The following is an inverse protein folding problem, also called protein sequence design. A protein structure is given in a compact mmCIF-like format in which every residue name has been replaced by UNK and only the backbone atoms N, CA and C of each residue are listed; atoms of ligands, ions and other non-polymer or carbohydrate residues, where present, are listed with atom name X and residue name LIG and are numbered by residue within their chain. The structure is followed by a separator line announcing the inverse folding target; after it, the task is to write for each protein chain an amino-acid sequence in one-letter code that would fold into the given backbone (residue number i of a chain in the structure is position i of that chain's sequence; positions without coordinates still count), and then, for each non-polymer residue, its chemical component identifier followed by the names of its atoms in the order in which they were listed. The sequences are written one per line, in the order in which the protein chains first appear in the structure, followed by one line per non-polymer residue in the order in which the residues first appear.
data_IF_024731086966
#
_entry.id   IF_024731086966
#
_cell.length_a   1.000
_cell.length_b   1.000
_cell.length_c   1.000
_cell.angle_alpha   90.00
_cell.angle_beta   90.00
_cell.angle_gamma   90.00
#
_symmetry.space_group_name_H-M   'P 1'
#
loop_
_entity.id
_entity.type
_entity.pdbx_description
1 polymer ?
#
# COMPACT_ATOMS: atom_id res chain seq x y z
N UNK A 1 -9.05 -13.85 -20.56
CA UNK A 1 -9.63 -12.78 -20.06
C UNK A 1 -9.39 -12.53 -18.93
N UNK A 2 -9.43 -11.40 -18.07
CA UNK A 2 -9.24 -11.47 -16.47
C UNK A 2 -10.72 -10.46 -16.03
N UNK A 3 -10.61 -11.24 -15.31
CA UNK A 3 -12.17 -10.78 -14.47
C UNK A 3 -11.77 -10.65 -12.87
N UNK A 4 -12.31 -9.49 -12.28
CA UNK A 4 -11.96 -9.13 -10.91
C UNK A 4 -13.23 -10.31 -9.72
N UNK A 5 -12.42 -10.99 -8.86
CA UNK A 5 -13.03 -11.44 -7.95
C UNK A 5 -13.99 -10.61 -6.87
N UNK A 6 -13.46 -9.84 -6.71
CA UNK A 6 -14.14 -8.50 -6.02
C UNK A 6 -15.35 -7.81 -6.78
N UNK A 7 -15.15 -7.83 -7.84
CA UNK A 7 -16.39 -7.44 -9.10
C UNK A 7 -17.62 -8.16 -9.09
N UNK A 8 -16.98 -9.77 -9.09
CA UNK A 8 -17.82 -10.76 -9.31
C UNK A 8 -18.51 -10.89 -7.96
N UNK A 9 -18.05 -10.60 -6.91
CA UNK A 9 -19.01 -10.18 -5.86
C UNK A 9 -20.23 -9.69 -5.58
N UNK A 10 -20.14 -8.40 -5.96
CA UNK A 10 -21.24 -7.48 -6.10
C UNK A 10 -22.17 -7.98 -7.29
N UNK A 11 -22.37 -9.08 -8.28
CA UNK A 11 -23.04 -9.47 -9.16
C UNK A 11 -23.38 -10.60 -8.26
N UNK A 12 -22.54 -11.79 -8.02
CA UNK A 12 -22.72 -12.78 -7.22
C UNK A 12 -22.72 -12.80 -5.57
N UNK A 13 -23.62 -13.21 -4.98
CA UNK A 13 -23.80 -13.47 -3.42
C UNK A 13 -23.05 -15.10 -3.25
N UNK A 14 -21.18 -14.97 -2.87
CA UNK A 14 -20.68 -15.82 -2.80
C UNK A 14 -19.23 -16.11 -1.74
N UNK A 15 -19.59 -17.08 -0.40
CA UNK A 15 -18.99 -16.86 0.54
C UNK A 15 -17.83 -17.90 0.38
N UNK A 16 -17.57 -18.39 -0.92
CA UNK A 16 -16.24 -19.12 -1.52
C UNK A 16 -14.77 -18.25 -1.16
N UNK A 17 -13.97 -19.48 -1.13
CA UNK A 17 -12.22 -18.62 -1.50
C UNK A 17 -12.26 -18.09 -2.64
N UNK A 18 -11.15 -17.66 -3.50
CA UNK A 18 -10.92 -17.29 -4.67
C UNK A 18 -10.36 -18.73 -5.08
N UNK A 19 -9.65 -19.52 -4.85
CA UNK A 19 -9.43 -20.85 -5.11
C UNK A 19 -10.81 -22.01 -5.15
N UNK A 20 -11.70 -21.54 -4.22
CA UNK A 20 -13.16 -22.56 -4.53
C UNK A 20 -14.15 -22.02 -5.51
N UNK A 21 -13.88 -20.94 -6.35
CA UNK A 21 -14.49 -19.95 -7.21
C UNK A 21 -13.92 -20.92 -8.76
N UNK A 22 -12.46 -20.37 -8.71
CA UNK A 22 -11.80 -21.01 -9.65
C UNK A 22 -12.38 -22.24 -10.19
N UNK A 23 -12.12 -23.33 -8.92
CA UNK A 23 -12.90 -24.53 -9.66
C UNK A 23 -14.20 -25.00 -9.93
N UNK A 24 -14.79 -24.37 -9.71
CA UNK A 24 -16.13 -24.23 -9.93
C UNK A 24 -16.17 -23.39 -11.38
N UNK A 25 -15.59 -22.05 -11.51
CA UNK A 25 -15.39 -21.27 -12.63
C UNK A 25 -14.98 -22.62 -13.90
N UNK A 26 -14.34 -23.45 -13.78
CA UNK A 26 -13.37 -24.37 -14.49
C UNK A 26 -14.68 -25.69 -14.77
N UNK A 27 -15.22 -26.00 -13.86
CA UNK A 27 -16.32 -26.96 -13.83
C UNK A 27 -17.33 -26.48 -14.97
N UNK A 28 -17.97 -24.89 -14.69
CA UNK A 28 -18.53 -24.62 -15.27
C UNK A 28 -18.61 -24.56 -17.26
N UNK A 29 -17.18 -24.57 -17.37
CA UNK A 29 -16.15 -24.77 -18.41
C UNK A 29 -15.70 -23.46 -18.76
N UNK A 30 -15.36 -22.37 -18.08
CA UNK A 30 -14.76 -21.29 -17.89
C UNK A 30 -13.56 -21.65 -17.41
N UNK A 31 -12.66 -22.09 -17.86
CA UNK A 31 -10.98 -22.45 -17.30
C UNK A 31 -10.40 -21.66 -16.59
N UNK A 32 -10.35 -21.68 -15.56
CA UNK A 32 -9.48 -20.77 -14.95
C UNK A 32 -7.31 -21.58 -14.91
N UNK A 33 -7.11 -20.83 -16.22
CA UNK A 33 -5.70 -20.83 -16.03
C UNK A 33 -4.98 -19.87 -15.37
N UNK A 34 -5.41 -19.28 -14.31
CA UNK A 34 -4.54 -18.25 -13.40
C UNK A 34 -4.90 -17.41 -12.35
N UNK A 35 -4.60 -17.80 -11.22
CA UNK A 35 -5.11 -16.59 -9.87
C UNK A 35 -4.01 -15.31 -10.26
N UNK A 36 -4.53 -14.27 -10.53
CA UNK A 36 -2.99 -13.13 -10.26
C UNK A 36 -3.38 -12.25 -8.73
N UNK A 37 -2.94 -12.43 -7.96
CA UNK A 37 -3.39 -10.49 -6.55
C UNK A 37 -2.93 -9.86 -7.50
N UNK A 38 -3.91 -8.84 -7.54
CA UNK A 38 -4.47 -7.10 -7.02
C UNK A 38 -4.10 -6.40 -6.08
N UNK A 39 -3.22 -5.36 -6.26
CA UNK A 39 -3.04 -4.49 -5.32
C UNK A 39 -2.98 -3.29 -6.18
N UNK A 40 -4.43 -2.68 -5.43
CA UNK A 40 -4.00 -1.02 -6.28
C UNK A 40 -2.50 -0.14 -5.77
N UNK A 41 -1.97 -0.43 -4.81
CA UNK A 41 -0.95 -0.38 -4.42
C UNK A 41 -0.08 -1.54 -3.93
N UNK A 42 1.56 -2.05 -4.40
CA UNK A 42 2.31 -3.03 -4.58
C UNK A 42 2.83 -3.01 -3.28
N UNK A 43 2.24 -3.86 -2.41
CA UNK A 43 2.73 -4.23 -1.36
C UNK A 43 2.03 -3.69 0.54
N UNK A 44 0.77 -3.61 -0.71
CA UNK A 44 -0.35 -3.09 0.73
C UNK A 44 -0.50 -2.01 1.90
N UNK A 45 0.75 -1.46 1.26
CA UNK A 45 1.28 0.18 2.06
C UNK A 45 1.59 -1.11 3.68
N UNK A 46 1.86 -2.49 3.68
CA UNK A 46 2.15 -3.15 4.63
C UNK A 46 3.46 -2.74 6.04
N UNK A 47 3.14 -1.84 6.95
CA UNK A 47 4.09 -1.69 7.40
C UNK A 47 4.23 -0.38 7.48
N UNK A 48 3.42 0.55 6.45
CA UNK A 48 3.51 2.30 7.24
C UNK A 48 2.36 2.59 8.05
N UNK A 49 2.72 3.15 9.47
CA UNK A 49 1.69 3.75 10.16
C UNK A 49 1.53 5.35 10.24
N UNK A 50 0.80 5.88 10.88
CA UNK A 50 0.63 7.30 10.67
C UNK A 50 1.28 7.49 12.36
N UNK A 51 2.02 8.56 11.64
CA UNK A 51 2.93 9.18 12.89
C UNK A 51 3.21 10.77 13.28
N UNK A 52 3.26 11.47 14.53
CA UNK A 52 3.58 12.75 14.44
C UNK A 52 4.47 13.23 14.88
N UNK A 53 5.09 14.18 14.23
CA UNK A 53 6.08 14.45 14.24
C UNK A 53 6.04 15.62 15.49
N UNK A 54 7.32 14.81 16.55
CA UNK A 54 7.28 15.63 17.81
C UNK A 54 8.48 16.58 17.77
N UNK A 55 9.18 16.71 16.97
CA UNK A 55 10.60 17.25 17.00
C UNK A 55 11.17 17.42 15.37
N UNK A 56 12.02 18.79 15.00
CA UNK A 56 12.77 18.96 14.01
C UNK A 56 13.56 19.54 13.91
N UNK A 57 14.65 19.03 14.12
CA UNK A 57 16.10 20.02 14.21
C UNK A 57 16.91 20.26 13.02
N UNK A 58 17.65 20.76 12.83
CA UNK A 58 18.51 20.45 11.80
C UNK A 58 19.62 19.84 12.17
N UNK A 59 20.00 19.27 11.00
CA UNK A 59 21.24 17.70 11.20
C UNK A 59 22.41 18.79 11.53
N UNK A 60 23.44 18.80 12.35
CA UNK A 60 24.57 19.24 12.47
C UNK A 60 25.44 18.88 11.80
N UNK A 61 25.57 18.00 10.78
CA UNK A 61 26.59 17.97 9.83
C UNK A 61 25.89 17.34 8.09
N UNK A 62 24.74 18.29 7.87
CA UNK A 62 24.08 18.52 6.63
C UNK A 62 23.19 19.48 6.76
N UNK A 63 23.23 20.48 5.57
CA UNK A 63 22.04 21.57 5.45
C UNK A 63 21.11 21.29 4.94
N UNK A 64 21.00 20.06 4.70
CA UNK A 64 19.10 19.83 4.23
C UNK A 64 18.79 18.60 4.42
N UNK A 65 19.38 18.26 5.48
CA UNK A 65 18.57 17.04 6.28
C UNK A 65 17.86 18.03 7.78
N UNK A 66 16.79 16.95 8.25
CA UNK A 66 16.21 17.15 9.36
C UNK A 66 16.54 16.12 10.17
N UNK A 67 16.44 16.19 11.74
CA UNK A 67 16.66 15.46 12.62
C UNK A 67 15.00 15.34 12.96
N UNK A 68 14.62 14.54 13.09
CA UNK A 68 13.11 14.73 13.49
C UNK A 68 12.58 13.45 14.21
N UNK A 69 11.94 13.70 15.68
CA UNK A 69 11.40 12.86 16.45
C UNK A 69 10.19 12.78 16.42
N UNK A 70 9.47 11.67 15.51
CA UNK A 70 7.96 11.09 15.72
C UNK A 70 7.15 10.06 16.39
N UNK A 71 6.12 10.42 17.21
CA UNK A 71 5.69 9.52 17.74
C UNK A 71 4.49 8.38 16.63
N UNK A 72 4.68 7.15 16.79
CA UNK A 72 4.03 6.48 15.94
C UNK A 72 2.97 5.78 17.35
N UNK A 73 2.75 6.03 18.14
CA UNK A 73 1.73 5.37 19.13
C UNK A 73 2.22 4.07 19.60
N UNK A 74 3.28 3.94 20.06
CA UNK A 74 4.14 3.14 20.45
C UNK A 74 4.64 3.80 21.90
N UNK A 75 5.25 3.03 23.02
CA UNK A 75 5.85 3.32 24.26
C UNK A 75 7.06 4.59 23.86
N UNK A 76 7.96 4.35 22.76
CA UNK A 76 9.18 5.18 22.71
C UNK A 76 8.82 6.39 21.59
N UNK A 77 8.83 7.79 21.55
CA UNK A 77 9.40 8.18 20.11
C UNK A 77 10.31 7.63 19.25
N UNK A 78 10.68 7.71 17.97
CA UNK A 78 11.47 7.31 17.09
C UNK A 78 12.34 8.27 17.07
N UNK A 79 13.75 8.48 16.06
CA UNK A 79 14.63 9.11 15.58
C UNK A 79 14.55 8.80 14.00
N UNK A 80 13.70 9.81 13.18
CA UNK A 80 13.74 9.31 11.50
C UNK A 80 14.85 10.99 10.88
N UNK A 81 15.80 10.80 10.20
CA UNK A 81 16.27 11.81 9.29
C UNK A 81 15.88 12.04 8.07
N UNK A 82 15.06 13.00 8.23
CA UNK A 82 14.10 13.30 6.98
C UNK A 82 14.71 14.38 6.25
N UNK A 83 14.90 14.69 4.92
CA UNK A 83 15.55 15.95 3.65
C UNK A 83 14.07 16.76 3.43
N UNK A 84 12.67 16.31 3.67
CA UNK A 84 12.10 16.65 2.86
C UNK A 84 12.07 18.38 3.37
N UNK A 85 11.64 19.01 2.65
CA UNK A 85 11.76 20.75 2.54
C UNK A 85 10.59 21.00 3.95
N UNK A 86 9.46 20.85 3.70
CA UNK A 86 8.06 20.94 4.33
C UNK A 86 8.19 20.17 5.85
N UNK A 87 8.98 19.60 6.06
CA UNK A 87 8.55 18.94 7.29
C UNK A 87 8.76 19.98 8.28
N UNK A 88 7.80 19.52 9.46
CA UNK A 88 7.74 20.55 10.42
C UNK A 88 7.36 19.72 11.62
N UNK A 89 7.04 20.81 12.79
CA UNK A 89 6.90 19.93 14.14
C UNK A 89 5.38 19.97 14.07
N UNK A 90 4.56 19.00 14.58
CA UNK A 90 3.21 18.88 14.81
C UNK A 90 2.45 18.32 13.42
N UNK A 91 2.92 17.99 12.20
CA UNK A 91 2.58 17.43 11.07
C UNK A 91 2.63 15.95 11.41
N UNK A 92 0.49 15.49 10.98
CA UNK A 92 0.74 13.71 10.95
C UNK A 92 1.31 13.20 9.68
N UNK A 93 2.17 12.53 9.66
CA UNK A 93 3.39 12.21 8.03
C UNK A 93 2.88 10.26 8.28
N UNK A 94 2.83 10.05 7.04
CA UNK A 94 3.19 8.79 7.09
C UNK A 94 4.66 8.23 7.16
N UNK A 95 5.04 6.97 8.16
CA UNK A 95 6.09 6.06 8.48
C UNK A 95 6.02 5.23 8.01
N UNK A 96 7.29 4.54 7.16
CA UNK A 96 7.65 3.09 7.37
C UNK A 96 8.26 2.63 8.44
N UNK A 97 8.01 1.74 9.21
CA UNK A 97 8.67 1.72 10.06
C UNK A 97 9.81 0.48 9.79
N UNK A 98 10.90 -0.32 10.39
CA UNK A 98 11.94 -0.68 10.46
C UNK A 98 11.45 -2.61 9.89
N UNK A 99 11.59 -3.03 9.32
CA UNK A 99 11.32 -4.01 8.32
C UNK A 99 10.10 -4.53 7.10
N UNK A 100 9.25 -2.12 7.07
CA UNK A 100 8.70 -2.63 6.28
C UNK A 100 9.25 -2.55 5.15
N UNK A 101 8.39 -2.84 3.81
CA UNK A 101 8.92 -2.95 2.63
C UNK A 101 7.57 -2.73 1.32
N UNK A 102 8.79 -1.48 1.21
CA UNK A 102 7.82 -0.24 0.08
C UNK A 102 8.23 -0.59 -1.47
N UNK A 103 7.22 -0.19 -2.21
CA UNK A 103 7.22 -0.86 -3.47
C UNK A 103 7.84 0.65 -4.60
N UNK A 104 8.97 0.76 -5.65
CA UNK A 104 8.72 2.07 -5.95
C UNK A 104 7.81 1.53 -7.82
N UNK A 105 7.29 2.43 -8.05
CA UNK A 105 6.38 3.07 -9.12
C UNK A 105 6.72 1.84 -10.63
N UNK A 106 8.30 1.66 -10.29
CA UNK A 106 9.47 0.70 -10.75
C UNK A 106 8.98 -1.04 -11.20
N UNK A 107 7.98 -0.79 -10.12
CA UNK A 107 8.04 -2.40 -9.04
C UNK A 107 9.31 -2.86 -8.28
N UNK A 108 10.39 -2.29 -8.15
CA UNK A 108 11.72 -3.02 -7.25
C UNK A 108 11.54 -2.61 -5.48
N UNK A 109 11.06 -3.75 -5.09
CA UNK A 109 11.07 -4.18 -3.67
C UNK A 109 11.62 -3.60 -2.74
N UNK A 110 12.01 -2.81 -1.57
CA UNK A 110 13.03 -1.75 -1.40
C UNK A 110 12.61 -2.14 0.22
N UNK A 111 13.25 -2.53 1.45
CA UNK A 111 12.94 -3.06 2.76
C UNK A 111 13.80 -2.01 3.64
N UNK A 112 13.12 -1.29 4.43
CA UNK A 112 13.36 -0.26 5.44
C UNK A 112 14.40 -1.08 6.54
N UNK A 113 15.43 -0.50 6.71
CA UNK A 113 16.29 -1.14 7.64
C UNK A 113 16.92 0.44 8.84
N UNK A 114 17.32 -0.27 9.59
CA UNK A 114 18.05 0.72 10.63
C UNK A 114 19.30 1.16 9.59
N UNK A 115 19.25 2.46 9.39
CA UNK A 115 20.50 2.88 8.92
C UNK A 115 20.78 4.12 9.84
N UNK A 116 22.11 4.66 9.78
CA UNK A 116 23.01 5.52 10.41
C UNK A 116 23.62 6.77 8.95
N UNK A 117 22.81 7.98 9.32
CA UNK A 117 22.76 8.66 8.03
C UNK A 117 23.72 10.12 8.86
N UNK A 118 24.90 10.48 8.43
CA UNK A 118 26.21 11.16 8.82
C UNK A 118 26.19 11.22 10.30
N UNK A 119 26.11 10.16 10.60
CA UNK A 119 26.23 10.28 12.62
C UNK A 119 25.17 10.17 13.08
N UNK A 120 23.96 10.43 12.47
CA UNK A 120 22.87 10.01 13.27
C UNK A 120 21.72 9.08 13.02
N UNK A 121 21.29 8.31 14.03
CA UNK A 121 20.25 6.93 13.72
C UNK A 121 19.34 7.45 12.93
N UNK A 122 18.72 6.66 11.93
CA UNK A 122 16.87 6.64 11.45
C UNK A 122 16.48 5.73 11.67
N UNK A 123 15.66 5.21 12.61
CA UNK A 123 14.66 4.28 12.65
C UNK A 123 12.97 4.30 12.08
N UNK A 124 13.56 4.69 10.63
CA UNK A 124 12.44 4.42 9.82
C UNK A 124 12.64 5.80 8.63
N UNK A 125 11.64 5.83 8.43
CA UNK A 125 11.33 6.57 6.91
C UNK A 125 10.17 7.83 6.82
N UNK A 126 10.32 8.75 6.74
CA UNK A 126 8.71 8.99 6.25
C UNK A 126 8.46 9.26 5.12
N UNK A 127 7.50 9.14 4.51
CA UNK A 127 7.22 8.85 3.36
C UNK A 127 6.39 9.81 2.75
N UNK A 128 6.98 10.18 1.23
CA UNK A 128 6.28 11.26 -0.20
C UNK A 128 5.07 10.09 -0.83
N UNK A 129 3.78 11.00 -1.28
CA UNK A 129 3.08 10.33 -2.11
C UNK A 129 3.18 8.97 -3.07
N UNK A 130 4.39 9.83 -3.36
CA UNK A 130 5.62 8.98 -4.69
C UNK A 130 5.60 7.89 -4.22
N UNK A 131 6.73 7.65 -2.74
CA UNK A 131 7.10 6.51 -2.92
C UNK A 131 6.11 5.25 -1.96
N UNK A 132 4.76 6.05 -1.71
CA UNK A 132 3.73 5.39 -1.11
C UNK A 132 3.15 4.65 -2.36
N UNK A 133 3.46 5.47 -3.84
CA UNK A 133 2.09 4.78 -4.73
C UNK A 133 1.12 5.26 -4.85
N UNK A 134 0.77 6.47 -4.04
CA UNK A 134 -0.81 7.03 -4.15
C UNK A 134 -0.33 8.30 -5.23
N UNK A 135 0.88 8.50 -5.40
CA UNK A 135 0.40 10.00 -6.02
C UNK A 135 1.77 10.26 -7.51
N UNK A 136 1.84 10.97 -7.69
CA UNK A 136 3.31 11.88 -8.76
C UNK A 136 3.83 12.75 -8.07
N UNK A 137 3.54 13.42 -6.77
CA UNK A 137 3.65 14.76 -5.85
C UNK A 137 5.20 14.30 -5.57
N UNK A 138 6.44 15.00 -5.87
CA UNK A 138 7.26 14.85 -5.48
C UNK A 138 7.67 16.70 -4.60
N UNK A 139 6.94 17.50 -4.78
CA UNK A 139 7.39 18.02 -3.49
C UNK A 139 7.69 17.89 -1.97
N UNK A 140 7.45 17.19 -2.01
CA UNK A 140 8.28 17.05 -0.42
C UNK A 140 7.41 15.52 0.46
N UNK A 141 7.35 15.65 1.63
CA UNK A 141 6.38 14.20 2.22
C UNK A 141 5.15 14.56 2.74
N UNK A 142 4.30 13.25 2.52
CA UNK A 142 3.12 13.43 2.52
C UNK A 142 2.46 14.40 4.34
N UNK A 143 1.46 15.39 4.35
CA UNK A 143 0.93 15.45 5.39
C UNK A 143 -0.26 15.51 5.41
N UNK A 144 -0.75 14.35 6.69
CA UNK A 144 -2.11 14.12 6.99
C UNK A 144 -3.08 14.96 7.57
N UNK A 145 -4.39 14.97 7.79
CA UNK A 145 -5.10 15.79 8.56
C UNK A 145 -4.61 14.98 10.08
N UNK A 146 -4.97 16.26 10.82
CA UNK A 146 -4.98 16.01 12.13
C UNK A 146 -5.84 15.00 12.82
N UNK A 147 -6.88 15.05 12.15
CA UNK A 147 -8.21 14.23 12.37
C UNK A 147 -7.79 12.35 12.63
N UNK A 148 -6.70 12.21 12.07
CA UNK A 148 -6.27 10.69 11.90
C UNK A 148 -5.36 10.16 13.24
N UNK A 149 -5.94 9.06 13.74
CA UNK A 149 -4.84 9.00 15.08
C UNK A 149 -3.47 8.13 14.74
N UNK A 150 -2.35 8.46 15.47
CA UNK A 150 -1.57 7.94 15.39
C UNK A 150 -1.38 6.50 16.02
N UNK A 151 -0.06 6.03 15.10
CA UNK A 151 -0.16 4.53 15.11
C UNK A 151 -1.68 3.88 13.89
N UNK A 152 -2.07 4.36 13.30
CA UNK A 152 -3.32 3.89 12.75
C UNK A 152 -2.57 2.95 11.29
N UNK A 153 -2.20 1.83 10.73
CA UNK A 153 -1.88 1.78 9.91
C UNK A 153 -2.58 2.30 8.32
N UNK A 154 -1.31 2.98 7.50
CA UNK A 154 -1.68 3.85 6.36
C UNK A 154 -2.61 3.00 5.26
N UNK A 155 -2.42 1.66 5.06
CA UNK A 155 -3.49 0.67 4.37
C UNK A 155 -4.72 1.12 4.83
N UNK A 156 -5.30 1.12 6.32
CA UNK A 156 -6.85 1.61 6.56
C UNK A 156 -7.38 2.96 6.00
N UNK A 157 -6.70 3.77 5.94
CA UNK A 157 -6.84 5.49 5.05
C UNK A 157 -7.15 5.57 3.93
N UNK A 158 -5.72 4.35 3.56
CA UNK A 158 -6.09 5.04 1.43
C UNK A 158 -6.80 4.07 1.31
N UNK A 159 -7.64 3.25 1.58
CA UNK A 159 -8.76 1.90 1.23
C UNK A 159 -8.04 1.47 -0.04
N UNK A 160 -6.81 1.10 0.46
CA UNK A 160 -6.22 -0.13 -0.36
C UNK A 160 -6.87 -0.88 -1.14
N UNK A 161 -7.54 -1.12 -2.40
CA UNK A 161 -8.11 -2.60 -2.57
C UNK A 161 -6.94 -3.51 -2.96
N UNK A 162 -7.48 -4.63 -2.31
CA UNK A 162 -7.09 -6.08 -2.64
C UNK A 162 -7.87 -6.61 -3.10
N UNK A 163 -7.68 -7.42 -4.39
CA UNK A 163 -8.56 -8.09 -5.37
C UNK A 163 -7.34 -9.24 -5.84
N UNK A 164 -8.37 -10.45 -6.61
CA UNK A 164 -8.08 -11.44 -7.09
C UNK A 164 -8.49 -11.23 -8.65
N UNK A 165 -7.71 -11.48 -9.56
CA UNK A 165 -7.71 -11.49 -10.69
C UNK A 165 -7.53 -12.78 -11.24
N UNK A 166 -9.24 -13.28 -11.81
CA UNK A 166 -9.12 -14.59 -12.54
C UNK A 166 -8.67 -14.83 -13.68
N UNK A 167 -7.71 -15.04 -14.63
CA UNK A 167 -7.07 -14.99 -15.72
C UNK A 167 -8.21 -17.04 -16.55
N UNK A 168 -8.89 -16.76 -17.30
CA UNK A 168 -9.81 -17.19 -17.94
C UNK A 168 -9.56 -17.23 -19.55
N UNK A 169 -8.76 -18.84 -20.06
CA UNK A 169 -9.14 -19.46 -21.02
C UNK A 169 -10.11 -19.30 -21.99
N UNK A 170 -10.99 -18.48 -22.42
CA UNK A 170 -12.54 -18.51 -23.02
C UNK A 170 -12.17 -19.48 -24.28
N UNK A 171 -12.96 -20.38 -24.01
CA UNK A 171 -12.84 -21.20 -25.47
C UNK A 171 -14.36 -20.25 -26.87
N UNK A 172 -13.72 -20.16 -28.01
CA UNK A 172 -14.64 -20.01 -28.99
C UNK A 172 -15.91 -19.85 -29.14
N UNK A 173 -16.43 -21.17 -28.26
CA UNK A 173 -17.86 -21.46 -28.16
C UNK A 173 -18.64 -21.25 -26.96
N UNK A 174 -17.93 -20.47 -26.40
CA UNK A 174 -18.24 -18.91 -24.96
C UNK A 174 -18.40 -18.16 -24.86
N UNK A 175 -18.68 -17.12 -25.95
CA UNK A 175 -18.48 -15.92 -26.46
C UNK A 175 -19.79 -15.40 -26.04
N UNK A 176 -20.57 -16.07 -25.23
CA UNK A 176 -21.92 -15.57 -24.20
C UNK A 176 -20.48 -15.34 -23.11
N UNK A 177 -19.81 -15.56 -22.11
CA UNK A 177 -18.81 -15.37 -21.20
C UNK A 177 -17.81 -14.30 -21.31
N UNK A 178 -18.00 -13.32 -22.80
CA UNK A 178 -16.77 -12.73 -22.81
C UNK A 178 -17.41 -11.04 -21.83
N UNK A 179 -18.25 -11.64 -21.10
CA UNK A 179 -18.89 -9.86 -20.84
C UNK A 179 -18.92 -10.64 -19.03
N UNK A 180 -19.18 -9.37 -18.20
CA UNK A 180 -19.01 -9.80 -16.68
C UNK A 180 -21.13 -9.72 -16.11
N UNK A 181 -21.55 -9.32 -17.42
CA UNK A 181 -22.72 -9.60 -17.32
C UNK A 181 -23.69 -10.92 -18.02
N UNK A 182 -22.77 -11.59 -18.04
CA UNK A 182 -23.54 -13.35 -18.16
C UNK A 182 -24.69 -13.44 -17.08
N UNK A 183 -25.69 -13.23 -17.22
CA UNK A 183 -26.89 -14.03 -16.68
C UNK A 183 -26.76 -15.29 -16.20
N UNK A 184 -25.78 -15.52 -14.47
CA UNK A 184 -25.63 -16.50 -14.15
C UNK A 184 -27.09 -16.13 -13.48
N UNK A 185 -27.45 -16.84 -13.85
CA UNK A 185 -29.09 -18.16 -13.39
C UNK A 185 -28.36 -19.34 -12.78
N UNK A 186 -28.18 -19.05 -11.63
CA UNK A 186 -28.04 -20.18 -10.53
C UNK A 186 -29.17 -19.75 -9.69
#
# INVERSE_FOLDING_TARGET
MKISYNWLKQFININWTPEQTSALLTDLGLEVEGLEKYQSVKGGLEGVVVGKVLTCTKHPNADKLKITTVDLGGETPVQIVCGAPNVDVGQMVPVATIGTTLYTNEGEAWTIKKGKIRGEESHGMICAEDELGLGKSHDGIMVLEETVKIGTPAASIFDIENDTVFEIGLTPNRADAMSTTVQLEI
#
